data_IF_121753684701
#
_entry.id   IF_121753684701
#
_cell.length_a   1.000
_cell.length_b   1.000
_cell.length_c   1.000
_cell.angle_alpha   90.00
_cell.angle_beta   90.00
_cell.angle_gamma   90.00
#
_symmetry.space_group_name_H-M   'P 1'
#
loop_
_entity.id
_entity.type
_entity.pdbx_description
1 polymer ?
#
# COMPACT_ATOMS: atom_id res chain seq x y z
N UNK A 1 -2.11 19.33 25.28
CA UNK A 1 -3.45 18.94 24.79
C UNK A 1 -3.70 19.05 23.26
N UNK A 2 -2.80 19.85 22.63
CA UNK A 2 -2.78 19.96 21.35
C UNK A 2 -2.00 19.16 20.35
N UNK A 3 -1.06 18.30 21.31
CA UNK A 3 0.02 17.74 20.27
C UNK A 3 -1.02 16.48 20.32
N UNK A 4 -1.47 15.67 21.28
CA UNK A 4 -2.16 14.23 21.35
C UNK A 4 -3.37 14.48 20.32
N UNK A 5 -4.44 15.83 20.50
CA UNK A 5 -5.20 15.92 19.42
C UNK A 5 -5.03 15.77 18.05
N UNK A 6 -3.48 16.50 17.90
CA UNK A 6 -3.50 16.25 16.40
C UNK A 6 -2.69 14.79 15.94
N UNK A 7 -2.27 14.36 16.96
CA UNK A 7 -1.59 13.21 16.55
C UNK A 7 -3.07 12.15 16.43
N UNK A 8 -4.11 12.16 17.79
CA UNK A 8 -5.63 11.36 16.95
C UNK A 8 -6.21 11.85 16.08
N UNK A 9 -6.33 13.13 15.61
CA UNK A 9 -6.80 13.29 14.09
C UNK A 9 -6.10 12.70 12.76
N UNK A 10 -4.20 12.65 13.28
CA UNK A 10 -3.54 12.38 12.14
C UNK A 10 -3.81 10.90 11.97
N UNK A 11 -4.16 10.00 13.12
CA UNK A 11 -4.46 8.89 13.40
C UNK A 11 -5.64 8.41 12.50
N UNK A 12 -6.53 9.28 13.15
CA UNK A 12 -8.04 9.08 12.54
C UNK A 12 -8.50 9.58 10.93
N UNK A 13 -7.34 9.98 10.50
CA UNK A 13 -7.47 10.44 8.96
C UNK A 13 -6.49 8.88 8.24
N UNK A 14 -5.45 8.85 8.50
CA UNK A 14 -5.14 7.41 8.70
C UNK A 14 -5.91 6.06 8.00
N UNK A 15 -6.42 5.84 8.79
CA UNK A 15 -7.56 4.97 8.83
C UNK A 15 -8.84 5.02 7.92
N UNK A 16 -9.20 6.16 7.67
CA UNK A 16 -9.85 6.40 6.29
C UNK A 16 -8.78 5.81 5.28
N UNK A 17 -8.03 6.52 4.59
CA UNK A 17 -6.88 6.56 4.15
C UNK A 17 -6.64 5.09 3.87
N UNK A 18 -6.49 3.95 4.53
CA UNK A 18 -6.04 2.90 4.79
C UNK A 18 -7.13 1.96 4.07
N UNK A 19 -8.51 2.47 4.70
CA UNK A 19 -9.58 1.89 4.05
C UNK A 19 -9.93 1.71 3.18
N UNK A 20 -9.55 3.22 2.59
CA UNK A 20 -9.98 3.36 0.54
C UNK A 20 -8.98 3.00 0.08
N UNK A 21 -7.71 2.99 0.47
CA UNK A 21 -6.55 2.27 -0.32
C UNK A 21 -6.74 0.95 -0.50
N UNK A 22 -7.32 0.36 0.42
CA UNK A 22 -7.56 -1.18 0.78
C UNK A 22 -8.65 -1.60 -0.43
N UNK A 23 -9.66 -0.76 -0.04
CA UNK A 23 -11.17 -1.05 -1.28
C UNK A 23 -11.09 -1.10 -2.32
N UNK A 24 -10.12 -0.14 -2.78
CA UNK A 24 -9.52 0.11 -4.65
C UNK A 24 -8.23 -1.16 -4.87
N UNK A 25 -7.47 -1.53 -4.16
CA UNK A 25 -6.80 -3.08 -4.36
C UNK A 25 -7.61 -3.86 -4.35
N UNK A 26 -8.37 -4.34 -3.17
CA UNK A 26 -9.48 -5.29 -3.39
C UNK A 26 -10.83 -5.12 -4.53
N UNK A 27 -11.31 -4.62 -4.70
CA UNK A 27 -11.38 -3.88 -6.23
C UNK A 27 -10.84 -4.31 -7.46
N UNK A 28 -9.92 -4.21 -7.93
CA UNK A 28 -8.66 -4.56 -8.76
C UNK A 28 -8.59 -5.80 -8.78
N UNK A 29 -8.54 -6.51 -7.41
CA UNK A 29 -8.15 -7.75 -7.28
C UNK A 29 -9.69 -8.72 -7.72
N UNK A 30 -10.78 -8.32 -7.47
CA UNK A 30 -11.89 -8.96 -8.13
C UNK A 30 -12.35 -8.74 -9.58
N UNK A 31 -11.79 -7.09 -9.70
CA UNK A 31 -12.55 -7.37 -11.34
C UNK A 31 -11.18 -7.97 -12.45
N UNK A 32 -10.03 -8.41 -11.95
CA UNK A 32 -9.18 -8.90 -12.60
C UNK A 32 -9.53 -10.55 -12.76
N UNK A 33 -9.21 -11.20 -14.11
CA UNK A 33 -10.42 -12.70 -13.77
C UNK A 33 -9.50 -13.51 -14.37
N UNK A 34 -8.03 -13.18 -14.57
CA UNK A 34 -6.70 -13.98 -15.23
C UNK A 34 -5.64 -14.64 -14.51
N UNK A 35 -5.99 -14.85 -12.92
CA UNK A 35 -4.98 -14.84 -11.93
C UNK A 35 -4.70 -16.22 -12.36
N UNK A 36 -5.43 -17.06 -12.99
CA UNK A 36 -4.99 -18.85 -13.33
C UNK A 36 -4.07 -18.68 -14.40
N UNK A 37 -3.85 -17.80 -15.25
CA UNK A 37 -3.13 -17.93 -16.52
C UNK A 37 -1.71 -16.99 -16.21
N UNK A 38 -1.04 -18.32 -16.09
CA UNK A 38 0.35 -18.30 -16.07
C UNK A 38 1.41 -17.25 -17.00
N UNK A 39 0.64 -17.11 -17.69
CA UNK A 39 1.35 -16.02 -19.16
C UNK A 39 1.06 -14.49 -18.47
N UNK A 40 0.29 -14.28 -17.40
CA UNK A 40 -0.61 -12.84 -16.92
C UNK A 40 -0.41 -12.41 -15.54
N UNK A 41 0.08 -11.40 -15.96
CA UNK A 41 0.63 -10.45 -14.44
C UNK A 41 -0.85 -9.99 -14.14
N UNK A 42 -1.24 -9.85 -13.02
CA UNK A 42 -2.21 -9.34 -12.55
C UNK A 42 -1.85 -7.63 -11.92
N UNK A 43 -2.81 -6.85 -11.64
CA UNK A 43 -2.27 -5.57 -11.51
C UNK A 43 -1.45 -5.55 -10.23
N UNK A 44 -0.77 -4.31 -10.00
CA UNK A 44 -0.03 -4.93 -9.13
C UNK A 44 0.58 -3.62 -8.15
N UNK A 45 -0.38 -3.29 -6.68
CA UNK A 45 -0.10 -2.03 -6.14
C UNK A 45 0.97 -2.13 -4.82
N UNK A 46 1.42 -1.08 -4.81
CA UNK A 46 2.69 -1.26 -2.93
C UNK A 46 2.12 0.55 -2.68
N UNK A 47 1.27 0.99 -1.48
CA UNK A 47 0.66 2.13 -0.65
C UNK A 47 1.65 2.24 0.44
N UNK A 48 2.53 3.43 0.53
CA UNK A 48 2.92 4.02 1.91
C UNK A 48 2.32 4.89 2.45
N UNK A 49 1.25 4.75 3.47
CA UNK A 49 0.98 6.43 4.30
C UNK A 49 1.99 6.74 5.20
N UNK A 50 2.00 7.71 5.50
CA UNK A 50 3.48 8.41 6.18
C UNK A 50 2.87 9.34 6.72
N UNK A 51 2.88 9.99 7.76
CA UNK A 51 3.10 11.08 8.88
C UNK A 51 3.52 12.39 8.61
N UNK A 52 4.69 12.24 7.98
CA UNK A 52 5.81 13.23 7.75
C UNK A 52 6.42 13.20 6.07
N UNK A 53 7.23 14.04 5.36
CA UNK A 53 7.73 13.89 4.18
C UNK A 53 9.57 13.87 4.26
N UNK A 54 9.83 12.82 5.30
CA UNK A 54 10.96 12.83 5.63
C UNK A 54 11.04 11.40 4.70
N UNK A 55 10.46 10.79 4.39
CA UNK A 55 10.51 9.49 3.87
C UNK A 55 11.49 9.54 2.60
N UNK A 56 11.61 10.61 2.37
CA UNK A 56 13.73 10.73 1.72
C UNK A 56 14.33 10.09 1.81
N UNK A 57 14.60 9.74 2.83
CA UNK A 57 15.63 9.40 4.01
C UNK A 57 15.77 7.92 3.96
N UNK A 58 15.25 7.12 3.31
CA UNK A 58 14.58 5.67 3.19
C UNK A 58 14.26 5.08 1.93
N UNK A 59 13.95 6.43 1.04
CA UNK A 59 13.11 6.12 -0.31
C UNK A 59 14.15 6.89 -1.63
N UNK A 60 14.28 6.00 -2.32
CA UNK A 60 14.79 6.66 -3.81
C UNK A 60 13.83 6.48 -5.11
N UNK A 61 13.82 7.69 -5.81
CA UNK A 61 13.10 7.53 -6.98
C UNK A 61 13.41 6.57 -7.71
N UNK A 62 12.25 5.61 -8.29
CA UNK A 62 12.18 4.30 -8.91
C UNK A 62 11.87 5.16 -10.60
N UNK A 63 13.09 5.39 -11.47
CA UNK A 63 13.24 5.80 -12.88
C UNK A 63 11.93 6.90 -12.93
N UNK A 64 11.38 6.99 -14.44
CA UNK A 64 10.20 7.62 -14.75
C UNK A 64 8.81 6.98 -14.38
N UNK A 65 8.72 6.19 -13.07
CA UNK A 65 7.81 6.04 -12.47
C UNK A 65 6.75 7.13 -11.56
N UNK A 66 5.32 7.62 -12.14
CA UNK A 66 4.88 8.27 -11.62
C UNK A 66 3.51 8.08 -11.48
N UNK A 67 3.23 8.71 -10.19
CA UNK A 67 1.16 8.71 -10.09
C UNK A 67 1.22 9.72 -10.41
N UNK A 68 0.12 9.70 -11.56
CA UNK A 68 -0.49 11.21 -12.43
C UNK A 68 -1.50 11.64 -11.63
N UNK A 69 -1.34 12.97 -10.75
CA UNK A 69 -1.30 13.85 -10.28
C UNK A 69 -1.91 14.99 -10.46
N UNK A 70 -1.91 15.28 -11.92
CA UNK A 70 -3.30 15.60 -12.48
C UNK A 70 -4.48 15.35 -12.43
N UNK A 71 -4.79 13.98 -12.60
CA UNK A 71 -5.85 13.25 -12.52
C UNK A 71 -5.99 12.73 -11.01
N UNK A 72 -5.29 12.23 -10.14
CA UNK A 72 -5.71 12.49 -9.19
C UNK A 72 -4.70 12.67 -8.32
N UNK A 73 -4.72 13.89 -7.03
CA UNK A 73 -3.76 14.65 -6.15
C UNK A 73 -4.15 13.51 -4.85
N UNK A 74 -5.05 13.59 -4.30
CA UNK A 74 -5.72 13.68 -3.02
C UNK A 74 -6.86 12.26 -3.02
N UNK A 75 -6.37 10.68 -2.42
CA UNK A 75 -6.84 9.71 -2.05
C UNK A 75 -8.32 9.74 -1.84
N UNK A 76 -8.69 10.55 -1.39
CA UNK A 76 -10.26 10.87 -0.49
C UNK A 76 -10.97 11.83 -1.47
N UNK A 77 -10.54 12.67 -2.62
CA UNK A 77 -10.90 13.26 -2.94
C UNK A 77 -12.21 13.47 -4.14
N UNK A 78 -12.03 11.90 -4.80
CA UNK A 78 -12.70 11.52 -6.21
C UNK A 78 -12.56 10.15 -5.71
N UNK A 79 -13.40 9.27 -5.46
CA UNK A 79 -13.74 7.66 -5.21
C UNK A 79 -13.07 7.21 -6.80
N UNK A 80 -13.55 7.14 -7.87
CA UNK A 80 -13.86 7.24 -9.04
C UNK A 80 -12.53 7.26 -9.96
N UNK A 81 -12.12 8.97 -9.28
CA UNK A 81 -10.79 9.35 -10.40
C UNK A 81 -9.59 8.05 -9.53
N UNK A 82 -9.47 7.61 -8.27
CA UNK A 82 -8.84 7.36 -7.39
C UNK A 82 -8.50 5.86 -7.90
N UNK A 83 -9.45 5.10 -8.27
CA UNK A 83 -9.76 3.96 -9.10
C UNK A 83 -8.98 3.49 -10.05
N UNK A 84 -9.32 4.44 -11.11
CA UNK A 84 -9.05 4.73 -12.55
C UNK A 84 -7.70 5.07 -12.64
N UNK A 85 -7.10 5.85 -11.61
CA UNK A 85 -5.69 5.82 -11.64
C UNK A 85 -5.06 4.93 -10.75
N UNK A 86 -5.31 4.01 -9.76
CA UNK A 86 -5.18 3.04 -8.93
C UNK A 86 -4.75 2.01 -10.54
N UNK A 87 -5.81 1.52 -10.83
CA UNK A 87 -6.01 0.53 -12.20
C UNK A 87 -4.58 0.71 -12.97
N UNK A 88 -4.97 2.02 -13.79
CA UNK A 88 -4.01 1.67 -14.54
C UNK A 88 -2.13 2.54 -14.23
N UNK A 89 -2.27 3.02 -12.82
CA UNK A 89 -0.38 2.70 -12.15
C UNK A 89 -0.41 0.77 -12.44
N UNK A 90 -1.28 0.24 -11.55
CA UNK A 90 -1.22 -1.08 -11.14
C UNK A 90 -0.84 -2.36 -12.13
N UNK A 91 -1.45 -1.74 -13.48
CA UNK A 91 -1.14 -2.41 -14.40
C UNK A 91 0.38 -2.26 -15.44
N UNK A 92 1.27 -0.87 -15.14
CA UNK A 92 1.93 0.01 -16.23
C UNK A 92 2.89 0.20 -15.33
N UNK A 93 2.97 0.26 -14.00
CA UNK A 93 3.93 0.41 -13.59
C UNK A 93 4.42 0.29 -11.82
N UNK A 94 5.65 0.37 -11.72
CA UNK A 94 6.45 -0.34 -10.70
C UNK A 94 6.76 0.64 -9.75
N UNK A 95 6.99 0.16 -8.15
CA UNK A 95 7.11 0.89 -7.12
C UNK A 95 6.20 1.17 -6.81
N UNK A 96 6.67 1.73 -5.04
CA UNK A 96 5.79 2.16 -3.97
C UNK A 96 5.52 4.00 -4.37
N UNK A 97 4.01 3.98 -3.83
CA UNK A 97 3.23 5.08 -4.17
C UNK A 97 3.12 5.77 -2.55
N UNK A 98 3.74 6.87 -2.49
CA UNK A 98 3.66 7.72 -1.32
C UNK A 98 2.45 8.58 -0.83
N UNK A 99 1.74 8.02 -0.03
CA UNK A 99 0.38 8.50 0.56
C UNK A 99 1.18 9.66 2.01
N UNK A 100 0.79 11.02 1.81
CA UNK A 100 0.76 11.41 3.13
C UNK A 100 -0.16 11.25 3.65
N UNK A 101 -0.32 11.65 5.34
CA UNK A 101 -1.60 11.65 6.37
C UNK A 101 -2.58 12.56 5.90
N UNK A 102 -2.47 13.24 5.00
CA UNK A 102 -3.71 14.55 4.50
C UNK A 102 -4.37 13.79 3.54
N UNK A 103 -3.70 12.90 2.81
CA UNK A 103 -4.66 12.07 1.65
C UNK A 103 -3.72 12.46 0.57
N UNK A 104 -2.46 13.27 0.59
CA UNK A 104 -2.06 13.76 -0.73
C UNK A 104 -1.02 12.76 -1.25
N UNK A 105 -0.91 12.61 -2.71
CA UNK A 105 0.04 11.51 -3.42
C UNK A 105 1.02 11.88 -3.90
N UNK A 106 2.15 11.34 -3.59
CA UNK A 106 3.50 11.99 -4.42
C UNK A 106 3.64 11.80 -5.62
N UNK A 107 3.35 12.63 -6.77
CA UNK A 107 4.09 12.25 -7.74
C UNK A 107 5.26 11.60 -8.65
N UNK A 108 6.40 10.90 -7.66
CA UNK A 108 7.37 10.39 -7.92
C UNK A 108 7.22 9.01 -7.20
N UNK A 109 6.89 7.97 -7.60
CA UNK A 109 6.95 6.63 -7.56
C UNK A 109 8.36 6.26 -6.77
N UNK A 110 8.58 5.17 -6.02
CA UNK A 110 9.33 4.93 -5.55
C UNK A 110 10.13 3.57 -4.99
N UNK A 111 11.22 3.54 -5.17
CA UNK A 111 11.80 2.26 -4.57
C UNK A 111 12.23 2.26 -2.95
N UNK A 112 11.81 1.47 -2.35
CA UNK A 112 11.93 1.32 -0.82
C UNK A 112 13.02 0.19 -0.30
N UNK A 113 14.13 1.40 0.45
CA UNK A 113 15.25 0.49 0.69
C UNK A 113 14.62 -0.26 2.28
N UNK A 114 14.98 -1.50 2.46
CA UNK A 114 14.96 -1.91 3.69
C UNK A 114 15.58 -1.70 4.74
N UNK A 115 15.03 -1.40 5.70
CA UNK A 115 15.47 -0.54 7.04
C UNK A 115 16.97 -1.32 7.73
N UNK A 116 17.97 -0.52 8.09
CA UNK A 116 19.09 -1.55 8.77
C UNK A 116 18.57 -1.92 9.85
N UNK A 117 19.00 -3.15 10.92
CA UNK A 117 18.72 -3.27 12.15
C UNK A 117 19.25 -2.60 13.40
N UNK A 118 19.81 -1.46 13.07
CA UNK A 118 20.80 -0.34 13.65
C UNK A 118 19.30 0.49 13.66
N UNK A 119 18.73 1.04 12.66
CA UNK A 119 17.85 2.17 12.72
C UNK A 119 16.10 1.28 13.48
N UNK A 120 15.95 0.14 12.90
CA UNK A 120 15.14 -0.12 13.36
C UNK A 120 15.49 -1.87 14.29
N UNK A 121 15.37 -1.95 15.27
CA UNK A 121 15.97 -2.64 16.00
C UNK A 121 15.02 -3.86 16.10
N UNK A 122 13.65 -3.90 15.45
CA UNK A 122 12.36 -4.87 15.41
C UNK A 122 12.53 -5.34 14.10
N UNK A 123 13.16 -4.78 12.97
CA UNK A 123 13.45 -5.91 11.72
C UNK A 123 13.84 -7.27 12.05
N UNK A 124 15.03 -7.30 12.91
CA UNK A 124 15.65 -8.40 13.45
C UNK A 124 15.02 -9.77 13.69
N UNK A 125 13.56 -9.19 14.47
CA UNK A 125 12.70 -10.27 15.08
C UNK A 125 11.27 -10.25 14.30
N UNK A 126 11.42 -9.52 12.69
CA UNK A 126 10.18 -10.63 12.23
C UNK A 126 10.11 -11.64 11.60
N UNK A 127 9.35 -12.64 11.55
CA UNK A 127 9.19 -13.82 11.13
C UNK A 127 8.21 -13.44 9.56
N UNK A 128 8.55 -14.50 8.54
CA UNK A 128 7.89 -14.01 7.51
C UNK A 128 7.71 -15.45 6.74
N UNK A 129 6.11 -15.71 6.88
CA UNK A 129 5.29 -16.57 6.40
C UNK A 129 5.74 -16.82 5.04
N UNK A 130 5.75 -18.15 4.43
CA UNK A 130 6.61 -18.77 3.17
C UNK A 130 5.80 -17.85 2.15
N UNK A 131 4.47 -17.33 1.86
CA UNK A 131 4.02 -16.93 1.04
C UNK A 131 4.51 -14.96 0.85
N UNK A 132 4.94 -14.66 1.53
CA UNK A 132 5.49 -13.43 1.13
C UNK A 132 6.97 -13.22 0.53
N UNK A 133 6.35 -12.40 -0.98
CA UNK A 133 7.55 -12.04 -1.79
C UNK A 133 8.39 -10.63 -1.20
N UNK A 134 8.62 -10.14 -2.46
CA UNK A 134 10.01 -9.14 -1.75
C UNK A 134 9.22 -7.90 -1.09
N UNK A 135 7.93 -7.68 -2.34
CA UNK A 135 7.07 -6.33 -2.13
C UNK A 135 6.50 -6.89 -0.38
N UNK A 136 5.85 -7.96 -0.48
CA UNK A 136 5.88 -7.95 1.30
C UNK A 136 6.40 -8.11 2.12
N UNK A 137 7.71 -8.10 1.86
CA UNK A 137 8.74 -8.31 3.35
C UNK A 137 8.90 -7.22 3.26
N UNK A 138 9.37 -6.15 2.21
CA UNK A 138 9.83 -4.92 2.23
C UNK A 138 8.49 -3.95 2.51
N UNK A 139 6.66 -4.14 2.48
CA UNK A 139 6.15 -3.56 3.61
C UNK A 139 6.10 -3.71 4.71
N UNK A 140 6.09 -5.18 4.93
CA UNK A 140 6.19 -5.27 6.47
C UNK A 140 7.23 -4.84 7.39
N UNK A 141 8.20 -4.80 7.00
CA UNK A 141 9.70 -3.93 7.39
C UNK A 141 9.63 -2.80 7.79
N UNK A 142 9.10 -2.15 5.99
CA UNK A 142 8.62 -0.49 6.32
C UNK A 142 8.11 -0.38 7.32
N UNK A 143 6.86 -0.62 7.69
CA UNK A 143 5.79 -0.73 8.56
C UNK A 143 6.21 -0.68 10.25
N UNK A 144 7.67 -0.80 10.34
CA UNK A 144 8.45 -0.31 11.91
C UNK A 144 8.88 0.69 11.97
N UNK A 145 8.67 1.83 10.65
CA UNK A 145 9.47 2.94 10.50
C UNK A 145 8.00 3.80 11.74
N UNK A 146 8.86 4.31 12.22
CA UNK A 146 8.15 5.47 13.20
C UNK A 146 7.04 6.51 12.64
N UNK A 147 7.56 6.88 11.07
CA UNK A 147 6.77 7.75 10.15
C UNK A 147 6.19 7.12 9.69
N UNK A 148 6.05 5.46 9.26
CA UNK A 148 5.01 4.70 8.27
C UNK A 148 3.37 4.56 9.10
N UNK A 149 2.85 5.15 8.95
CA UNK A 149 1.46 4.96 9.28
C UNK A 149 0.80 3.81 9.04
N UNK A 150 1.20 3.43 7.61
CA UNK A 150 0.14 2.33 6.84
C UNK A 150 0.97 2.05 5.57
N UNK A 151 1.39 0.55 5.45
CA UNK A 151 1.82 -0.20 4.38
C UNK A 151 0.57 -0.87 3.62
N UNK A 152 0.23 -0.99 2.12
CA UNK A 152 -1.32 -1.63 1.57
C UNK A 152 -0.45 -2.23 -0.07
N UNK A 153 -0.39 -3.55 0.22
CA UNK A 153 0.07 -3.82 -1.24
C UNK A 153 -1.45 -4.83 -1.59
N UNK A 154 -0.88 -5.10 -3.45
CA UNK A 154 -1.82 -5.76 -4.09
C UNK A 154 -0.57 -6.63 -4.69
N UNK A 155 -0.60 -7.94 -4.90
CA UNK A 155 0.17 -8.89 -5.06
C UNK A 155 -0.55 -9.36 -6.67
N UNK A 156 0.60 -8.99 -7.68
CA UNK A 156 0.79 -9.56 -9.08
C UNK A 156 0.39 -10.73 -9.72
N UNK A 157 0.58 -11.66 -8.46
CA UNK A 157 0.25 -12.85 -8.61
C UNK A 157 -0.43 -13.59 -8.26
N UNK A 158 -1.43 -13.43 -7.06
CA UNK A 158 -2.37 -14.24 -7.00
C UNK A 158 -3.38 -13.13 -6.29
N UNK A 159 -3.31 -12.07 -6.70
CA UNK A 159 -4.58 -10.94 -6.47
C UNK A 159 -4.90 -10.41 -4.73
N UNK A 160 -3.75 -11.21 -3.76
CA UNK A 160 -3.99 -10.84 -2.46
C UNK A 160 -4.00 -9.66 -2.03
N UNK A 161 -4.74 -8.76 -1.21
CA UNK A 161 -4.47 -7.78 -0.48
C UNK A 161 -3.95 -7.72 0.65
N UNK A 162 -2.91 -7.24 1.20
CA UNK A 162 -2.56 -6.84 2.48
C UNK A 162 -2.31 -5.59 3.04
N UNK A 163 -2.71 -5.42 4.50
CA UNK A 163 -2.27 -3.87 4.93
C UNK A 163 -1.42 -4.27 6.19
N UNK A 164 -0.28 -3.36 5.95
CA UNK A 164 0.45 -3.22 7.47
C UNK A 164 1.01 -2.57 8.21
N UNK A 165 1.25 -2.80 9.34
CA UNK A 165 0.84 -1.61 10.86
C UNK A 165 1.97 -2.17 11.79
N UNK A 166 2.94 -1.40 12.49
CA UNK A 166 3.25 -1.51 13.21
C UNK A 166 4.12 -3.32 13.19
N UNK A 167 4.73 -3.61 12.50
CA UNK A 167 5.37 -4.77 11.71
C UNK A 167 4.40 -6.21 11.86
N UNK A 168 3.34 -5.99 11.99
CA UNK A 168 2.27 -6.80 11.97
C UNK A 168 1.50 -6.60 10.68
N UNK A 169 0.78 -7.72 10.35
CA UNK A 169 -0.15 -7.63 8.52
C UNK A 169 -1.52 -8.26 8.99
N UNK A 170 -2.46 -7.50 8.28
CA UNK A 170 -3.63 -8.26 8.08
C UNK A 170 -3.76 -8.69 6.39
N UNK A 171 -3.86 -9.95 5.61
CA UNK A 171 -3.81 -10.40 4.72
C UNK A 171 -5.33 -10.61 4.36
N UNK A 172 -5.63 -10.60 3.10
CA UNK A 172 -6.70 -10.68 2.23
C UNK A 172 -6.71 -11.72 1.19
N UNK A 173 -6.57 -13.42 1.06
CA UNK A 173 -6.08 -13.65 -0.13
C UNK A 173 -7.38 -13.71 -0.75
N UNK A 174 -7.21 -13.67 -2.54
CA UNK A 174 -8.19 -13.45 -3.19
C UNK A 174 -9.29 -13.91 -3.09
N UNK A 175 -9.76 -15.23 -2.47
CA UNK A 175 -10.89 -16.24 -2.25
C UNK A 175 -11.76 -15.41 -1.04
N UNK A 176 -11.15 -14.77 -0.14
CA UNK A 176 -11.42 -14.27 0.95
C UNK A 176 -12.49 -12.73 0.63
N UNK A 177 -12.01 -11.55 0.06
CA UNK A 177 -11.81 -10.46 -0.17
C UNK A 177 -13.39 -10.46 -0.82
N UNK A 178 -14.11 -9.38 -0.01
CA UNK A 178 -15.23 -9.69 -0.57
C UNK A 178 -16.60 -10.33 0.63
N UNK A 179 -16.20 -11.33 1.07
CA UNK A 179 -16.30 -12.02 2.33
C UNK A 179 -17.56 -12.56 2.07
N UNK A 180 -18.98 -12.05 2.82
CA UNK A 180 -19.76 -12.89 2.99
C UNK A 180 -21.09 -12.15 1.71
N UNK A 181 -20.35 -10.98 0.96
CA UNK A 181 -21.00 -10.79 -0.73
C UNK A 181 -20.58 -11.67 -1.74
N UNK A 182 -20.08 -12.36 -1.70
CA UNK A 182 -19.35 -13.28 -2.50
C UNK A 182 -21.04 -14.49 -2.95
N UNK A 183 -21.24 -14.22 -4.18
CA UNK A 183 -22.29 -15.47 -4.87
C UNK A 183 -21.37 -16.46 -4.30
N UNK A 184 -21.93 -17.49 -3.31
CA UNK A 184 -21.64 -18.69 -3.31
C UNK A 184 -21.57 -19.41 -4.56
N UNK A 185 -20.40 -20.34 -4.79
CA UNK A 185 -20.62 -21.59 -6.00
C UNK A 185 -21.81 -22.37 -5.56
#
# INVERSE_FOLDING_TARGET
MEELDRVLKKYATSQDLMDRIRYVAETLSMEFDKWDDQYVSGPSLYFLVVAETDFEAYTDPLGENVWPTDRCKIVLDSPEAFRRVAEDVGFSRDGAIIVTGDGTIQQQMVRVRSPHHAEVPGVAELEYPDWMGTKHMSALETSLRQNVLWAVTLSEEDGRVTTYLDGTYQDYPREEIGGRWRPGE
#
